data_IF_056035146512
#
_entry.id   IF_056035146512
#
_cell.length_a   1.000
_cell.length_b   1.000
_cell.length_c   1.000
_cell.angle_alpha   90.00
_cell.angle_beta   90.00
_cell.angle_gamma   90.00
#
_symmetry.space_group_name_H-M   'P 1'
#
loop_
_entity.id
_entity.type
_entity.pdbx_description
1 polymer ?
#
# COMPACT_ATOMS: atom_id res chain seq x y z
N UNK A 1 -26.49 25.07 5.39
CA UNK A 1 -24.55 25.08 5.50
C UNK A 1 -24.57 25.22 6.92
N UNK A 2 -24.04 23.83 6.93
CA UNK A 2 -24.11 23.45 8.65
C UNK A 2 -22.97 24.16 9.39
N UNK A 3 -22.39 25.33 9.83
CA UNK A 3 -21.53 26.43 10.46
C UNK A 3 -21.37 25.70 11.73
N UNK A 4 -20.02 25.76 12.14
CA UNK A 4 -19.39 24.60 12.90
C UNK A 4 -18.86 26.14 13.67
N UNK A 5 -18.73 25.59 15.18
CA UNK A 5 -18.11 26.74 16.24
C UNK A 5 -16.71 26.48 15.88
N UNK A 6 -16.27 27.93 15.87
CA UNK A 6 -14.78 28.48 15.33
C UNK A 6 -13.91 27.83 17.10
N UNK A 7 -13.45 26.68 16.72
CA UNK A 7 -12.26 26.60 18.15
C UNK A 7 -12.74 24.94 18.53
N UNK A 8 -12.85 24.37 17.72
CA UNK A 8 -12.60 22.66 17.87
C UNK A 8 -11.75 22.63 15.95
N UNK A 9 -10.19 22.35 16.76
CA UNK A 9 -9.17 21.88 15.38
C UNK A 9 -9.21 20.79 15.27
N UNK A 10 -10.02 19.99 14.51
CA UNK A 10 -10.21 18.60 14.28
C UNK A 10 -9.08 18.43 13.45
N UNK A 11 -8.70 19.19 12.22
CA UNK A 11 -6.94 19.08 11.49
C UNK A 11 -5.55 19.74 11.79
N UNK A 12 -4.83 19.16 11.72
CA UNK A 12 -3.60 18.94 11.83
C UNK A 12 -3.04 20.26 11.51
N UNK A 13 -2.34 21.01 11.70
CA UNK A 13 -1.77 21.84 11.06
C UNK A 13 -0.98 21.83 9.31
N UNK A 14 -1.02 22.24 8.53
CA UNK A 14 -0.12 21.28 7.64
C UNK A 14 1.27 20.68 7.77
N UNK A 15 1.87 21.31 8.53
CA UNK A 15 3.37 20.51 8.68
C UNK A 15 3.36 19.49 10.06
N UNK A 16 2.29 19.56 10.58
CA UNK A 16 2.44 18.19 11.48
C UNK A 16 1.67 16.71 10.24
N UNK A 17 0.97 17.09 9.44
CA UNK A 17 0.30 16.40 8.30
C UNK A 17 1.36 16.03 7.86
N UNK A 18 2.00 16.65 7.19
CA UNK A 18 3.27 16.35 6.06
C UNK A 18 4.46 15.27 6.87
N UNK A 19 4.82 16.12 8.61
CA UNK A 19 5.23 14.82 9.33
C UNK A 19 4.97 13.41 9.08
N UNK A 20 3.43 13.29 9.00
CA UNK A 20 2.96 11.82 9.33
C UNK A 20 2.98 11.15 7.72
N UNK A 21 2.94 11.76 6.74
CA UNK A 21 3.08 11.55 5.66
C UNK A 21 4.47 11.14 5.33
N UNK A 22 5.73 11.49 5.47
CA UNK A 22 6.74 11.33 5.58
C UNK A 22 7.06 10.02 6.55
N UNK A 23 6.14 10.24 7.39
CA UNK A 23 6.44 8.91 8.16
C UNK A 23 6.04 7.46 7.86
N UNK A 24 5.15 7.73 7.07
CA UNK A 24 4.08 6.69 5.96
C UNK A 24 4.89 5.99 4.93
N UNK A 25 5.62 6.87 4.40
CA UNK A 25 6.46 6.82 3.40
C UNK A 25 7.76 5.72 3.57
N UNK A 26 8.75 6.47 4.74
CA UNK A 26 9.49 6.00 5.21
C UNK A 26 9.25 4.17 5.57
N UNK A 27 7.98 4.39 6.43
CA UNK A 27 7.86 2.57 6.70
C UNK A 27 7.41 1.93 5.89
N UNK A 28 6.59 2.29 4.94
CA UNK A 28 6.25 1.68 3.33
C UNK A 28 7.48 1.55 2.64
N UNK A 29 8.55 2.24 2.77
CA UNK A 29 10.00 2.02 1.63
C UNK A 29 11.07 1.13 2.57
N UNK A 30 10.76 0.31 3.48
CA UNK A 30 11.48 -0.47 4.57
C UNK A 30 10.16 -1.55 4.33
N UNK A 31 9.19 -1.40 3.76
CA UNK A 31 8.31 -2.93 3.39
C UNK A 31 7.41 -3.30 4.50
N UNK A 32 7.04 -2.12 5.71
CA UNK A 32 6.35 -2.37 6.68
C UNK A 32 4.90 -1.85 6.45
N UNK A 33 3.81 -2.65 6.49
CA UNK A 33 2.26 -2.17 6.64
C UNK A 33 1.69 -1.09 7.48
N UNK A 34 1.68 0.03 7.33
CA UNK A 34 1.11 1.14 7.94
C UNK A 34 -0.43 0.58 8.02
N UNK A 35 -0.61 0.25 9.38
CA UNK A 35 -2.17 0.16 9.53
C UNK A 35 -3.44 1.53 9.75
N UNK A 36 -4.22 1.26 9.61
CA UNK A 36 -5.18 2.58 9.86
C UNK A 36 -4.87 3.27 11.62
N UNK A 37 -4.48 1.66 12.82
CA UNK A 37 -4.60 2.27 14.55
C UNK A 37 -3.19 2.58 14.57
N UNK A 38 -2.38 2.17 13.35
CA UNK A 38 -0.72 3.11 13.41
C UNK A 38 -0.70 4.70 13.31
N UNK A 39 -1.50 4.96 11.74
CA UNK A 39 -1.40 5.86 11.66
C UNK A 39 -2.31 7.14 12.78
N UNK A 40 -3.89 6.34 13.29
CA UNK A 40 -4.46 7.04 14.24
C UNK A 40 -3.34 7.83 15.43
N UNK A 41 -2.58 6.46 16.15
CA UNK A 41 -2.00 6.57 17.24
C UNK A 41 -0.66 7.63 16.97
N UNK A 42 0.16 7.62 15.69
CA UNK A 42 1.30 8.53 15.70
C UNK A 42 0.29 10.10 15.12
N UNK A 43 -0.63 9.94 14.63
CA UNK A 43 -1.23 11.18 14.70
C UNK A 43 -2.00 11.72 15.98
N UNK A 44 -2.20 11.16 16.87
CA UNK A 44 -2.21 11.55 18.03
C UNK A 44 -1.33 12.44 19.15
N UNK A 45 0.00 11.50 18.94
CA UNK A 45 0.99 11.87 19.16
C UNK A 45 1.23 13.39 18.63
N UNK A 46 1.34 13.34 17.48
CA UNK A 46 1.93 14.48 16.53
C UNK A 46 0.88 15.78 16.99
N UNK A 47 -0.68 15.19 17.53
CA UNK A 47 -1.38 16.32 17.82
C UNK A 47 -0.85 16.63 19.18
N UNK A 48 -0.52 15.69 20.28
CA UNK A 48 0.08 16.07 21.39
C UNK A 48 1.13 17.33 21.59
N UNK A 49 2.38 16.54 20.62
CA UNK A 49 3.19 17.45 20.60
C UNK A 49 3.16 18.88 19.96
N UNK A 50 1.88 18.91 19.03
CA UNK A 50 1.95 20.41 18.70
C UNK A 50 0.81 21.00 19.84
N UNK A 51 0.41 20.50 20.65
CA UNK A 51 -0.02 21.24 21.84
C UNK A 51 -1.82 20.78 21.50
N UNK A 52 -2.22 19.69 20.43
CA UNK A 52 -3.91 19.85 20.29
C UNK A 52 -4.69 18.80 21.09
N UNK A 53 -5.20 19.54 22.35
CA UNK A 53 -6.04 18.60 23.03
C UNK A 53 -7.37 18.10 22.60
N UNK A 54 -7.60 18.87 21.91
CA UNK A 54 -9.31 18.35 21.46
C UNK A 54 -9.17 17.30 19.79
N UNK A 55 -7.80 16.74 19.50
CA UNK A 55 -7.50 16.04 18.32
C UNK A 55 -7.93 14.44 18.55
N UNK A 56 -8.54 13.98 17.84
CA UNK A 56 -9.34 12.36 17.97
C UNK A 56 -8.65 11.40 17.06
N UNK A 57 -8.41 12.03 16.07
CA UNK A 57 -7.71 10.87 14.95
C UNK A 57 -8.81 10.00 14.40
N UNK A 58 -10.23 10.74 14.49
CA UNK A 58 -11.68 9.92 13.93
C UNK A 58 -11.10 9.25 12.60
N UNK A 59 -12.37 7.95 12.66
CA UNK A 59 -12.34 7.86 11.01
C UNK A 59 -12.69 8.24 9.86
N UNK A 60 -13.20 9.64 9.89
CA UNK A 60 -13.58 10.31 9.19
C UNK A 60 -12.34 11.56 8.87
N UNK A 61 -11.53 11.16 9.81
CA UNK A 61 -9.97 12.05 9.86
C UNK A 61 -9.12 11.31 8.96
N UNK A 62 -9.23 10.18 9.17
CA UNK A 62 -8.04 9.06 9.27
C UNK A 62 -8.62 8.78 7.41
N UNK A 63 -10.31 8.35 6.84
CA UNK A 63 -10.34 8.60 5.70
C UNK A 63 -10.08 9.82 4.83
N UNK A 64 -10.53 11.11 5.09
CA UNK A 64 -9.65 12.38 4.48
C UNK A 64 -8.08 12.25 4.47
N UNK A 65 -7.22 11.95 5.82
CA UNK A 65 -6.09 12.44 5.34
C UNK A 65 -5.66 11.08 4.11
N UNK A 66 -6.66 9.98 4.67
CA UNK A 66 -5.70 8.81 3.50
C UNK A 66 -6.31 9.53 1.18
N UNK A 67 -7.37 10.17 1.98
CA UNK A 67 -8.31 10.30 0.74
C UNK A 67 -7.42 12.00 -0.18
N UNK A 68 -6.49 12.63 0.75
CA UNK A 68 -5.66 14.15 0.80
C UNK A 68 -4.40 13.72 0.04
N UNK A 69 -3.99 12.36 0.49
CA UNK A 69 -2.15 12.29 0.15
C UNK A 69 -2.51 10.75 -0.60
N UNK A 70 -3.28 10.58 -1.31
CA UNK A 70 -3.99 9.34 -1.71
C UNK A 70 -3.19 8.02 -1.06
N UNK A 71 -3.04 7.62 -0.18
CA UNK A 71 -2.88 6.58 0.88
C UNK A 71 -3.82 5.18 0.70
N UNK A 72 -3.81 4.61 -0.36
CA UNK A 72 -4.60 3.42 -0.69
C UNK A 72 -3.85 2.52 0.33
N UNK A 73 -4.80 1.70 0.83
CA UNK A 73 -4.51 0.72 2.03
C UNK A 73 -4.28 -1.02 1.19
N UNK A 74 -4.15 -0.54 -0.34
CA UNK A 74 -3.81 -1.95 -1.01
C UNK A 74 -2.39 -1.61 -1.47
N UNK A 75 -1.39 -2.14 -0.58
CA UNK A 75 -0.24 -2.80 -0.65
C UNK A 75 -0.45 -3.46 -2.05
N UNK A 76 0.51 -3.62 -3.11
CA UNK A 76 0.91 -4.24 -4.23
C UNK A 76 1.10 -5.96 -3.02
N UNK A 77 -0.47 -6.63 -3.46
CA UNK A 77 -0.27 -7.88 -2.24
C UNK A 77 0.02 -8.91 -3.77
N UNK A 78 1.06 -8.81 -3.68
CA UNK A 78 1.68 -9.90 -5.08
C UNK A 78 3.06 -9.41 -5.24
N UNK A 79 4.06 -10.25 -5.02
CA UNK A 79 5.51 -10.71 -5.34
C UNK A 79 5.69 -10.73 -7.18
N UNK A 80 4.44 -10.78 -7.69
CA UNK A 80 4.25 -10.35 -9.22
C UNK A 80 3.84 -8.86 -9.33
N UNK A 81 4.14 -7.73 -8.46
CA UNK A 81 4.20 -6.08 -8.97
C UNK A 81 5.42 -5.50 -8.44
N UNK A 82 6.11 -5.77 -8.23
CA UNK A 82 7.38 -4.84 -8.01
C UNK A 82 8.30 -5.63 -9.34
N UNK A 83 8.02 -4.55 -10.52
CA UNK A 83 8.76 -4.72 -11.68
C UNK A 83 10.22 -4.49 -11.37
N UNK A 84 10.88 -5.50 -11.79
CA UNK A 84 12.42 -4.51 -11.83
C UNK A 84 12.80 -3.58 -13.26
N UNK A 85 13.33 -2.54 -13.08
CA UNK A 85 13.91 -1.99 -13.64
C UNK A 85 14.30 -2.34 -15.35
N UNK A 86 14.33 -3.94 -15.55
CA UNK A 86 14.72 -4.74 -16.42
C UNK A 86 14.41 -5.31 -17.07
N UNK A 87 12.80 -5.49 -16.78
CA UNK A 87 11.65 -6.56 -17.20
C UNK A 87 12.11 -7.56 -18.48
N UNK A 88 12.85 -6.50 -19.35
CA UNK A 88 12.71 -7.60 -20.66
C UNK A 88 13.96 -7.86 -20.64
N UNK A 89 15.09 -7.69 -20.13
CA UNK A 89 16.44 -8.49 -19.48
C UNK A 89 15.67 -9.99 -18.48
N UNK A 90 15.38 -9.86 -17.59
CA UNK A 90 14.60 -10.36 -16.94
C UNK A 90 13.94 -11.84 -17.99
N UNK A 91 12.91 -11.44 -18.36
CA UNK A 91 12.10 -12.45 -19.70
C UNK A 91 13.23 -12.75 -20.59
N UNK A 92 14.52 -12.52 -20.63
CA UNK A 92 15.32 -13.00 -21.95
C UNK A 92 15.60 -14.16 -21.59
N UNK A 93 16.42 -13.45 -19.82
CA UNK A 93 17.15 -14.75 -19.42
C UNK A 93 16.49 -16.11 -19.09
N UNK A 94 15.02 -16.38 -18.52
CA UNK A 94 14.08 -16.36 -18.14
C UNK A 94 14.14 -17.12 -19.52
N UNK A 95 13.50 -17.13 -20.08
CA UNK A 95 13.53 -17.93 -22.07
C UNK A 95 14.01 -18.95 -21.93
N UNK A 96 16.11 -18.04 -21.97
CA UNK A 96 16.61 -19.22 -22.56
C UNK A 96 16.98 -20.25 -21.50
N UNK A 97 16.30 -20.30 -20.27
CA UNK A 97 16.41 -21.42 -19.26
C UNK A 97 15.77 -22.37 -19.28
N UNK A 98 14.25 -21.75 -19.84
CA UNK A 98 12.88 -22.54 -20.10
C UNK A 98 13.32 -23.20 -21.17
N UNK A 99 14.15 -22.78 -22.37
CA UNK A 99 14.48 -23.31 -23.84
C UNK A 99 15.58 -24.70 -23.22
N UNK A 100 16.33 -24.34 -23.07
CA UNK A 100 17.61 -25.41 -21.86
C UNK A 100 17.06 -26.30 -21.10
N UNK A 101 16.27 -26.27 -20.28
CA UNK A 101 15.54 -27.34 -19.88
C UNK A 101 14.60 -27.73 -20.46
N UNK A 102 13.96 -27.23 -21.46
CA UNK A 102 12.81 -27.87 -22.65
C UNK A 102 13.50 -28.91 -23.35
N UNK A 103 15.20 -28.57 -23.85
CA UNK A 103 15.86 -29.78 -24.47
C UNK A 103 16.49 -30.73 -23.78
N UNK A 104 16.50 -30.29 -22.15
CA UNK A 104 17.62 -31.37 -21.55
C UNK A 104 16.14 -32.46 -20.94
N UNK A 105 15.56 -32.16 -20.31
CA UNK A 105 14.27 -33.19 -20.33
C UNK A 105 13.39 -33.93 -21.30
N UNK A 106 13.41 -32.94 -22.35
CA UNK A 106 13.07 -33.91 -23.53
C UNK A 106 11.45 -33.45 -23.50
N UNK A 107 10.95 -32.52 -22.85
CA UNK A 107 9.58 -31.80 -22.66
C UNK A 107 8.78 -31.64 -24.17
N UNK A 108 7.93 -32.30 -24.75
CA UNK A 108 7.36 -32.50 -25.93
C UNK A 108 5.93 -31.29 -25.30
N UNK A 109 5.87 -31.09 -24.49
CA UNK A 109 4.80 -30.05 -24.48
C UNK A 109 5.11 -29.68 -23.01
N UNK A 110 4.91 -27.67 -23.03
CA UNK A 110 4.31 -27.03 -22.34
C UNK A 110 3.26 -26.10 -22.54
N UNK A 111 2.97 -26.09 -20.96
CA UNK A 111 1.48 -25.64 -20.95
C UNK A 111 1.44 -23.78 -20.29
N UNK A 112 0.68 -23.23 -20.55
CA UNK A 112 0.45 -22.04 -19.49
C UNK A 112 0.00 -22.51 -18.72
N UNK A 113 0.76 -21.76 -17.51
CA UNK A 113 0.32 -21.71 -15.88
C UNK A 113 -0.79 -20.66 -15.58
N UNK A 114 -1.64 -20.25 -16.44
CA UNK A 114 -2.49 -19.22 -15.89
C UNK A 114 -3.99 -19.97 -15.10
N UNK A 115 -3.52 -19.67 -14.26
CA UNK A 115 -4.60 -19.86 -13.02
C UNK A 115 -5.94 -19.33 -13.19
N UNK A 116 -6.51 -20.54 -14.28
CA UNK A 116 -7.98 -20.51 -14.49
C UNK A 116 -8.68 -20.92 -13.32
N UNK A 117 -9.52 -19.36 -12.69
CA UNK A 117 -10.06 -20.47 -11.34
C UNK A 117 -11.46 -21.37 -11.39
N UNK A 118 -10.80 -22.47 -10.88
CA UNK A 118 -11.65 -23.44 -11.01
C UNK A 118 -13.67 -23.05 -10.22
N UNK A 119 -14.44 -22.71 -10.73
CA UNK A 119 -15.53 -22.52 -9.84
C UNK A 119 -16.34 -23.92 -10.10
N UNK A 120 -16.47 -24.34 -8.40
CA UNK A 120 -17.39 -25.39 -7.78
C UNK A 120 -18.82 -24.29 -7.94
N UNK A 121 -20.08 -24.80 -8.64
CA UNK A 121 -21.06 -24.46 -8.17
C UNK A 121 -21.73 -25.57 -6.92
N UNK A 122 -22.34 -25.32 -6.02
CA UNK A 122 -22.79 -25.96 -5.33
C UNK A 122 -24.27 -26.14 -5.57
N UNK A 123 -25.09 -27.07 -6.00
CA UNK A 123 -26.34 -27.20 -6.30
C UNK A 123 -27.24 -26.92 -5.00
#
# INVERSE_FOLDING_TARGET
MKVRDKGVATILSKESEMELVQLVDELRGDGIPVSSQMLIEKALLVAQDAGLRNFRASDNWVGGFKGRHKFSFRCPSRQSQLSPANLDEIAADFAIQVEATVRDLGITRVYNADQTAVFFFSI
#
